data_IF_955038248988
#
_entry.id   IF_955038248988
#
_cell.length_a   1.000
_cell.length_b   1.000
_cell.length_c   1.000
_cell.angle_alpha   90.00
_cell.angle_beta   90.00
_cell.angle_gamma   90.00
#
_symmetry.space_group_name_H-M   'P 1'
#
loop_
_entity.id
_entity.type
_entity.pdbx_description
1 polymer ?
#
# COMPACT_ATOMS: atom_id res chain seq x y z
N UNK A 1 -1.64 10.52 9.28
CA UNK A 1 -0.20 10.76 8.98
C UNK A 1 -0.18 9.93 7.97
N UNK A 2 0.89 10.38 6.77
CA UNK A 2 0.74 9.64 5.19
C UNK A 2 2.04 8.95 4.77
N UNK A 3 2.48 7.51 4.57
CA UNK A 3 3.79 7.19 4.48
C UNK A 3 3.41 6.45 2.96
N UNK A 4 4.80 6.73 1.94
CA UNK A 4 4.65 6.78 0.67
C UNK A 4 6.04 5.05 0.42
N UNK A 5 4.98 3.82 0.11
CA UNK A 5 5.71 2.80 0.31
C UNK A 5 6.43 1.89 -1.34
N UNK A 6 7.19 2.29 -1.18
CA UNK A 6 7.60 1.50 -2.71
C UNK A 6 7.94 0.38 -2.46
N UNK A 7 7.21 -0.58 -3.37
CA UNK A 7 6.97 -1.80 -3.69
C UNK A 7 5.55 -2.34 -3.39
N UNK A 8 4.50 -1.96 -4.63
CA UNK A 8 3.22 -2.69 -3.71
C UNK A 8 2.99 -4.70 -3.84
N UNK A 9 4.12 -5.32 -3.80
CA UNK A 9 4.22 -6.91 -4.04
C UNK A 9 4.06 -7.20 -2.43
N UNK A 10 3.93 -8.39 -2.26
CA UNK A 10 3.40 -9.26 -1.19
C UNK A 10 3.99 -9.23 -0.20
N UNK A 11 5.42 -8.78 0.15
CA UNK A 11 6.18 -7.94 1.29
C UNK A 11 5.67 -6.33 1.62
N UNK A 12 5.26 -5.66 0.98
CA UNK A 12 4.81 -4.25 0.83
C UNK A 12 3.54 -4.73 1.18
N UNK A 13 2.58 -5.55 0.76
CA UNK A 13 1.20 -5.05 1.29
C UNK A 13 1.08 -6.41 2.81
N UNK A 14 1.80 -6.98 2.68
CA UNK A 14 1.43 -8.20 3.89
C UNK A 14 2.24 -8.24 5.15
N UNK A 15 2.95 -7.35 5.07
CA UNK A 15 4.12 -6.94 6.25
C UNK A 15 4.30 -5.04 5.83
N UNK A 16 5.53 -5.17 5.50
CA UNK A 16 5.43 -3.37 5.96
C UNK A 16 4.07 -2.67 5.72
N UNK A 17 3.92 -2.48 4.70
CA UNK A 17 2.22 -1.48 4.26
C UNK A 17 1.16 -2.02 5.44
N UNK A 18 1.02 -3.40 5.67
CA UNK A 18 0.37 -3.33 7.16
C UNK A 18 0.61 -3.25 8.25
N UNK A 19 1.92 -3.04 8.19
CA UNK A 19 2.37 -2.43 10.12
C UNK A 19 1.95 -0.77 9.57
N UNK A 20 2.43 0.07 8.79
CA UNK A 20 2.35 1.44 8.79
C UNK A 20 0.61 1.45 8.37
N UNK A 21 -0.15 0.66 8.47
CA UNK A 21 -1.89 0.82 7.94
C UNK A 21 -2.02 0.37 10.10
N UNK A 22 -1.19 -0.44 10.00
CA UNK A 22 -1.55 -0.59 11.95
C UNK A 22 -1.15 0.68 12.56
N UNK A 23 -0.42 1.37 12.63
CA UNK A 23 0.42 2.49 13.23
C UNK A 23 -0.24 3.81 12.84
N UNK A 24 -1.70 3.84 12.08
CA UNK A 24 -2.47 4.48 12.02
C UNK A 24 -2.01 5.71 10.59
N UNK A 25 -1.07 5.20 10.04
CA UNK A 25 -0.74 6.13 8.22
C UNK A 25 -2.02 5.48 7.65
N UNK A 26 -2.25 6.89 6.61
CA UNK A 26 -2.77 6.69 5.10
C UNK A 26 -1.17 6.09 4.24
N UNK A 27 -1.28 4.91 3.41
CA UNK A 27 -0.44 4.48 2.64
C UNK A 27 -0.56 4.40 1.33
N UNK A 28 0.49 5.11 0.92
CA UNK A 28 0.50 5.42 -0.75
C UNK A 28 1.65 4.56 -1.55
N UNK A 29 1.02 2.91 -1.84
CA UNK A 29 1.69 2.51 -2.63
C UNK A 29 2.00 3.15 -3.99
N UNK A 30 3.92 2.88 -4.46
CA UNK A 30 4.14 3.32 -5.89
C UNK A 30 5.14 1.66 -6.40
N UNK A 31 4.71 1.18 -7.39
CA UNK A 31 5.21 0.51 -7.96
C UNK A 31 5.51 1.00 -9.33
N UNK A 32 5.80 0.11 -10.30
CA UNK A 32 6.03 0.27 -11.69
C UNK A 32 4.90 -0.92 -12.12
N UNK A 33 4.53 -2.33 -11.59
CA UNK A 33 3.38 -3.25 -11.83
C UNK A 33 2.11 -2.76 -12.33
N UNK A 34 1.84 -2.43 -12.84
CA UNK A 34 0.53 -1.58 -13.31
C UNK A 34 -0.64 -2.77 -13.21
N UNK A 35 -0.75 -3.09 -13.99
CA UNK A 35 -2.38 -4.63 -13.36
C UNK A 35 -2.18 -4.75 -11.80
N UNK A 36 -1.16 -4.60 -11.41
CA UNK A 36 -1.07 -4.63 -9.64
C UNK A 36 -1.79 -3.88 -9.34
N UNK A 37 -1.33 -2.27 -9.34
CA UNK A 37 -1.62 -0.97 -9.07
C UNK A 37 -3.10 -0.33 -9.66
N UNK A 38 -3.38 -0.91 -10.59
CA UNK A 38 -4.56 -0.92 -10.80
C UNK A 38 -5.98 -1.39 -10.48
N UNK A 39 -5.19 -2.45 -10.06
CA UNK A 39 -6.41 -3.52 -9.18
C UNK A 39 -6.27 -3.17 -7.65
N UNK A 40 -5.58 -2.03 -7.57
CA UNK A 40 -5.15 -1.84 -5.83
C UNK A 40 -6.30 -0.40 -5.75
N UNK A 41 -6.06 0.75 -6.37
CA UNK A 41 -6.46 1.84 -6.91
C UNK A 41 -8.03 1.59 -6.95
N UNK A 42 -8.12 0.37 -7.64
CA UNK A 42 -9.69 0.43 -7.64
C UNK A 42 -10.45 -0.62 -6.46
N UNK A 43 -9.70 -0.78 -5.51
CA UNK A 43 -10.29 -1.60 -4.36
C UNK A 43 -10.16 -0.98 -3.33
N UNK A 44 -11.13 -0.41 -2.44
CA UNK A 44 -11.15 0.26 -1.32
C UNK A 44 -10.44 -0.60 -0.22
N UNK A 45 -10.43 -1.93 0.08
CA UNK A 45 -9.61 -2.62 1.13
C UNK A 45 -9.05 -3.97 0.20
N UNK A 46 -7.77 -4.30 1.10
CA UNK A 46 -7.36 -5.88 1.02
C UNK A 46 -7.16 -6.87 2.03
N UNK A 47 -7.31 -8.23 2.18
CA UNK A 47 -7.21 -9.00 3.24
C UNK A 47 -5.38 -9.35 3.45
N UNK A 48 -4.88 -9.27 4.57
CA UNK A 48 -3.65 -10.13 4.52
C UNK A 48 -4.02 -10.97 5.74
N UNK A 49 -3.83 -12.54 5.06
CA UNK A 49 -3.97 -13.36 6.00
C UNK A 49 -2.80 -14.16 6.46
N UNK A 50 -2.48 -13.95 7.84
CA UNK A 50 -1.79 -14.17 8.69
C UNK A 50 -1.75 -16.03 8.99
N UNK A 51 -0.66 -16.76 8.89
CA UNK A 51 -1.06 -18.56 8.91
C UNK A 51 -0.03 -18.73 9.60
N UNK A 52 -0.51 -19.70 10.51
CA UNK A 52 0.02 -19.93 11.45
C UNK A 52 -0.29 -21.02 13.27
N UNK A 53 0.04 -20.87 14.26
CA UNK A 53 -0.83 -21.50 15.51
C UNK A 53 -1.90 -20.96 15.58
N UNK A 54 -1.87 -19.56 15.64
CA UNK A 54 -2.99 -18.71 15.51
C UNK A 54 -3.28 -17.32 14.30
N UNK A 55 -4.34 -18.52 13.13
CA UNK A 55 -4.39 -17.46 12.26
C UNK A 55 -5.53 -16.28 12.14
N UNK A 56 -5.17 -15.21 11.51
CA UNK A 56 -5.90 -13.84 11.57
C UNK A 56 -5.82 -13.65 10.19
N UNK A 57 -6.70 -12.68 10.11
CA UNK A 57 -7.12 -12.23 8.86
C UNK A 57 -7.07 -11.03 9.02
N UNK A 58 -6.50 -9.62 8.66
CA UNK A 58 -6.10 -8.14 8.87
C UNK A 58 -6.64 -7.47 7.36
N UNK A 59 -7.45 -6.68 7.75
CA UNK A 59 -8.18 -6.07 6.70
C UNK A 59 -7.25 -4.94 6.50
N UNK A 60 -6.89 -4.25 5.42
CA UNK A 60 -6.22 -2.94 4.61
C UNK A 60 -6.91 -2.10 4.13
N UNK A 61 -7.63 -0.78 4.81
CA UNK A 61 -8.36 -0.41 4.13
C UNK A 61 -7.64 1.47 4.01
N UNK A 62 -8.41 2.66 3.62
CA UNK A 62 -6.91 4.07 3.62
C UNK A 62 -5.93 3.76 2.87
N UNK A 63 -5.62 3.07 2.17
CA UNK A 63 -4.68 3.25 1.43
C UNK A 63 -5.50 3.71 -0.18
N UNK A 64 -3.74 4.11 -1.54
CA UNK A 64 -3.77 4.67 -2.41
C UNK A 64 -2.85 4.02 -3.33
N UNK A 65 -3.00 3.53 -4.47
CA UNK A 65 -2.19 3.03 -5.35
C UNK A 65 -1.20 3.90 -6.32
N UNK A 66 -0.14 4.39 -6.91
CA UNK A 66 0.13 5.23 -7.73
C UNK A 66 0.95 4.18 -8.81
N UNK A 67 1.16 4.26 -10.05
CA UNK A 67 2.05 3.41 -10.83
C UNK A 67 3.39 4.77 -10.71
N UNK A 68 4.36 4.17 -10.37
CA UNK A 68 5.91 5.23 -10.10
C UNK A 68 6.30 5.21 -12.09
N UNK A 69 6.20 4.41 -12.09
CA UNK A 69 6.70 4.42 -13.87
C UNK A 69 5.44 5.75 -14.70
N UNK A 70 4.83 5.84 -14.76
CA UNK A 70 3.30 6.90 -15.36
C UNK A 70 2.67 8.09 -14.45
N UNK A 71 3.25 7.84 -13.50
CA UNK A 71 2.33 8.96 -12.50
C UNK A 71 3.69 9.57 -11.56
N UNK A 72 4.70 9.96 -12.07
CA UNK A 72 5.54 10.84 -11.67
C UNK A 72 4.71 11.91 -10.72
N UNK A 73 4.37 12.74 -11.00
CA UNK A 73 4.28 14.07 -10.85
C UNK A 73 3.08 14.31 -9.69
N UNK A 74 2.30 12.87 -9.78
CA UNK A 74 1.22 12.59 -8.54
C UNK A 74 1.94 12.34 -7.52
N UNK A 75 3.27 11.01 -7.57
CA UNK A 75 3.91 10.76 -6.58
C UNK A 75 4.81 11.34 -6.26
N UNK A 76 5.71 12.31 -6.78
CA UNK A 76 6.28 13.61 -6.00
C UNK A 76 5.66 14.09 -5.47
N UNK A 77 4.70 14.58 -5.30
CA UNK A 77 3.32 15.42 -4.60
C UNK A 77 3.61 14.61 -3.28
N UNK A 78 3.15 13.11 -3.48
CA UNK A 78 2.83 12.57 -2.29
C UNK A 78 4.16 12.08 -1.74
N UNK A 79 5.33 12.28 -2.25
CA UNK A 79 6.38 12.14 -1.33
C UNK A 79 7.01 13.60 -0.52
N UNK A 80 6.36 14.61 -1.08
CA UNK A 80 6.90 16.32 -0.78
C UNK A 80 5.51 16.08 0.58
N UNK A 81 4.67 15.07 1.10
CA UNK A 81 3.86 15.60 2.33
C UNK A 81 3.61 14.65 2.37
N UNK A 82 4.29 13.35 2.68
CA UNK A 82 4.56 12.00 3.41
C UNK A 82 5.29 12.63 5.14
N UNK A 83 4.58 11.78 5.90
CA UNK A 83 5.77 11.96 7.41
C UNK A 83 6.70 11.48 7.62
#
# INVERSE_FOLDING_TARGET
MKAVHFGAGNIGRGFVGLLLHQAGYEVVFADVAGALIDQLAAAGSYNVHEVGENPTVRTVDNFRALNSGTQEAALVAEIATAD
#
